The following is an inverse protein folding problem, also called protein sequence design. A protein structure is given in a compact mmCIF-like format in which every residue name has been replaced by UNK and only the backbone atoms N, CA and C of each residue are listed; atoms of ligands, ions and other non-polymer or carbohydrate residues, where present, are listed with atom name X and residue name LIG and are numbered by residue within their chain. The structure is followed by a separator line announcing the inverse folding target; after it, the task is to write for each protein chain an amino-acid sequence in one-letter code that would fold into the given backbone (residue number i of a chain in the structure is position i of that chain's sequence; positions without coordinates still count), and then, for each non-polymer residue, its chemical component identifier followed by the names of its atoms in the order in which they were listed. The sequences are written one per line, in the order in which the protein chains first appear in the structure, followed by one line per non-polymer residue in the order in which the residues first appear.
data_IF_976918660309
#
_entry.id   IF_976918660309
#
_cell.length_a   1.000
_cell.length_b   1.000
_cell.length_c   1.000
_cell.angle_alpha   90.00
_cell.angle_beta   90.00
_cell.angle_gamma   90.00
#
_symmetry.space_group_name_H-M   'P 1'
#
loop_
_entity.id
_entity.type
_entity.pdbx_description
1 polymer ?
#
# COMPACT_ATOMS: atom_id res chain seq x y z
N UNK A 1 -18.39 10.97 8.56
CA UNK A 1 -18.53 10.48 7.23
C UNK A 1 -17.21 9.59 7.15
N UNK A 2 -17.70 8.11 6.24
CA UNK A 2 -16.41 7.42 6.39
C UNK A 2 -15.85 7.90 5.80
N UNK A 3 -14.50 7.22 5.83
CA UNK A 3 -13.04 7.23 5.51
C UNK A 3 -12.27 6.78 4.76
N UNK A 4 -11.32 7.07 3.94
CA UNK A 4 -10.70 6.07 3.11
C UNK A 4 -9.18 5.89 3.40
N UNK A 5 -8.91 5.15 4.43
CA UNK A 5 -7.35 4.89 5.02
C UNK A 5 -6.72 4.53 3.97
N UNK A 6 -5.55 5.45 3.63
CA UNK A 6 -4.58 4.50 2.58
C UNK A 6 -3.48 4.32 3.68
N UNK A 7 -2.64 3.28 3.40
CA UNK A 7 -1.37 2.67 3.72
C UNK A 7 -0.47 2.81 2.86
N UNK A 8 0.74 3.74 3.59
CA UNK A 8 1.71 4.04 2.81
C UNK A 8 2.93 3.27 3.67
N UNK A 9 4.32 3.27 2.07
CA UNK A 9 5.43 3.11 3.33
C UNK A 9 6.09 2.09 2.19
N UNK A 10 7.83 2.07 3.13
CA UNK A 10 8.90 1.45 1.58
C UNK A 10 8.29 -0.33 1.75
N UNK A 11 8.87 -1.33 1.31
CA UNK A 11 8.91 -2.59 1.40
C UNK A 11 9.50 -2.72 2.72
N UNK A 12 8.96 -3.79 3.42
CA UNK A 12 8.96 -4.09 4.63
C UNK A 12 9.09 -3.38 5.79
N UNK A 13 8.17 -1.98 5.77
CA UNK A 13 7.66 -1.00 6.55
C UNK A 13 6.65 -1.70 7.45
N UNK A 14 5.82 -3.16 7.47
CA UNK A 14 5.05 -3.87 8.38
C UNK A 14 3.55 -3.24 7.33
N UNK A 15 3.48 -2.48 6.40
CA UNK A 15 2.44 -1.97 6.01
C UNK A 15 1.28 -2.95 6.25
N UNK A 16 1.25 -4.22 6.10
CA UNK A 16 0.51 -5.88 5.89
C UNK A 16 -0.28 -6.09 7.00
N UNK A 17 0.95 -5.86 8.01
CA UNK A 17 0.85 -5.79 9.40
C UNK A 17 -0.78 -4.80 9.85
N UNK A 18 0.18 -3.91 9.53
CA UNK A 18 -0.93 -2.84 10.20
C UNK A 18 -1.99 -2.42 9.89
N UNK A 19 -2.29 -2.55 8.59
CA UNK A 19 -3.47 -2.62 7.53
C UNK A 19 -4.64 -3.58 8.40
N UNK A 20 -4.02 -4.85 8.41
CA UNK A 20 -4.51 -6.22 8.63
C UNK A 20 -5.20 -5.63 10.52
N UNK A 21 -4.43 -5.18 11.24
CA UNK A 21 -4.93 -4.63 12.56
C UNK A 21 -5.62 -3.79 12.67
N UNK A 22 -5.54 -2.23 11.59
CA UNK A 22 -6.58 -1.36 11.72
C UNK A 22 -7.66 -1.65 11.00
N UNK A 23 -7.66 -2.90 9.95
CA UNK A 23 -8.86 -3.67 9.66
C UNK A 23 -9.86 -4.28 10.95
N UNK A 24 -9.23 -4.30 11.82
CA UNK A 24 -9.63 -5.20 13.01
C UNK A 24 -10.49 -4.47 13.62
N UNK A 25 -9.81 -3.28 13.73
CA UNK A 25 -10.45 -2.21 14.42
C UNK A 25 -11.34 -1.36 14.29
N UNK A 26 -11.76 -1.54 12.74
CA UNK A 26 -12.60 -0.24 12.13
C UNK A 26 -13.80 -1.61 11.84
N UNK A 27 -13.52 -2.62 11.47
CA UNK A 27 -14.39 -3.55 11.23
C UNK A 27 -14.22 -3.71 9.76
N UNK A 28 -13.37 -2.87 8.89
CA UNK A 28 -13.42 -3.04 7.41
C UNK A 28 -12.15 -4.00 6.97
N UNK A 29 -12.36 -4.43 6.08
CA UNK A 29 -10.85 -5.66 5.51
C UNK A 29 -9.98 -4.98 4.50
N UNK A 30 -9.13 -5.14 4.82
CA UNK A 30 -8.01 -4.29 3.77
C UNK A 30 -7.72 -4.94 2.53
N UNK A 31 -7.94 -3.96 1.81
CA UNK A 31 -7.48 -4.18 0.52
C UNK A 31 -5.99 -4.15 0.11
N UNK A 32 -4.97 -5.22 0.05
CA UNK A 32 -3.57 -5.30 -0.19
C UNK A 32 -3.13 -5.39 -1.69
N UNK A 33 -2.40 -5.03 -2.04
CA UNK A 33 -2.00 -4.92 -3.18
C UNK A 33 -1.25 -6.30 -3.40
N UNK A 34 -0.33 -6.70 -3.18
CA UNK A 34 0.68 -7.85 -3.36
C UNK A 34 -0.22 -8.96 -2.74
N UNK A 35 -1.24 -8.76 -2.11
CA UNK A 35 -2.05 -9.99 -2.11
C UNK A 35 -2.86 -10.23 -3.29
N UNK A 36 -3.27 -9.18 -4.08
CA UNK A 36 -4.15 -9.52 -5.02
C UNK A 36 -3.75 -9.51 -6.27
N UNK A 37 -1.77 -9.15 -6.42
CA UNK A 37 -1.12 -9.71 -7.28
C UNK A 37 -0.81 -11.20 -7.16
N UNK A 38 -0.43 -11.54 -6.16
CA UNK A 38 -0.07 -12.75 -5.98
C UNK A 38 -1.15 -14.01 -5.97
N UNK A 39 -2.18 -13.14 -6.02
CA UNK A 39 -3.83 -14.59 -6.27
C UNK A 39 -3.85 -14.90 -7.35
N UNK A 40 -4.05 -13.66 -7.90
CA UNK A 40 -4.77 -13.57 -9.84
C UNK A 40 -3.53 -13.53 -10.36
N UNK A 41 -2.46 -13.38 -10.18
CA UNK A 41 -1.59 -13.57 -11.67
C UNK A 41 0.27 -14.09 -11.31
N UNK A 42 0.20 -14.32 -10.11
CA UNK A 42 1.30 -14.69 -10.13
C UNK A 42 1.54 -16.12 -10.69
N UNK A 43 0.23 -17.09 -10.73
CA UNK A 43 0.64 -18.19 -11.72
C UNK A 43 0.43 -18.12 -13.34
N UNK A 44 0.50 -17.09 -13.54
CA UNK A 44 0.45 -16.74 -14.98
C UNK A 44 1.66 -15.81 -15.51
N UNK A 45 2.81 -15.49 -14.57
CA UNK A 45 4.03 -14.78 -14.54
C UNK A 45 4.80 -15.38 -15.48
N UNK A 46 4.92 -14.02 -16.46
CA UNK A 46 5.95 -15.06 -17.93
C UNK A 46 7.31 -15.12 -17.83
N UNK A 47 8.02 -15.34 -18.07
CA UNK A 47 9.38 -15.73 -18.20
C UNK A 47 10.18 -14.19 -18.71
N UNK A 48 9.46 -13.40 -19.37
CA UNK A 48 10.00 -12.11 -20.29
C UNK A 48 9.06 -10.71 -20.09
N UNK A 49 9.38 -10.08 -20.00
CA UNK A 49 8.83 -8.85 -19.98
C UNK A 49 7.88 -8.48 -18.73
N UNK A 50 8.46 -8.66 -17.25
CA UNK A 50 7.98 -9.15 -16.27
C UNK A 50 7.67 -7.69 -15.65
N UNK A 51 8.11 -6.70 -16.34
CA UNK A 51 7.91 -5.31 -15.83
C UNK A 51 6.23 -4.45 -16.44
N UNK A 52 6.69 -4.50 -17.50
CA UNK A 52 5.47 -4.41 -18.23
C UNK A 52 4.22 -4.73 -18.02
N UNK A 53 3.91 -6.67 -18.00
CA UNK A 53 3.23 -7.44 -17.26
C UNK A 53 2.72 -6.95 -15.85
N UNK A 54 3.53 -6.75 -14.86
CA UNK A 54 3.43 -6.48 -13.47
C UNK A 54 2.81 -4.58 -13.70
N UNK A 55 3.44 -3.89 -14.47
CA UNK A 55 2.76 -2.16 -14.45
C UNK A 55 1.27 -2.35 -15.06
N UNK A 56 0.86 -3.29 -15.82
CA UNK A 56 -0.48 -2.98 -16.31
C UNK A 56 -1.29 -3.74 -15.32
N UNK A 57 -1.04 -4.84 -14.61
CA UNK A 57 -1.48 -5.69 -13.96
C UNK A 57 -1.67 -4.83 -12.41
N UNK A 58 -1.01 -4.60 -12.17
CA UNK A 58 -1.14 -3.53 -10.60
C UNK A 58 -1.93 -2.52 -10.83
N UNK A 59 -1.69 -1.69 -12.31
CA UNK A 59 -2.97 -0.79 -12.27
C UNK A 59 -4.25 -1.51 -12.66
N UNK A 60 -4.58 -2.64 -13.11
CA UNK A 60 -5.84 -2.77 -12.92
C UNK A 60 -6.09 -3.31 -11.61
N UNK A 61 -5.54 -4.24 -10.83
CA UNK A 61 -5.69 -4.15 -9.33
C UNK A 61 -6.00 -3.00 -8.56
N UNK A 62 -5.01 -1.89 -8.89
CA UNK A 62 -4.80 -0.55 -8.04
C UNK A 62 -6.32 0.33 -8.00
N UNK A 63 -6.59 0.09 -9.67
CA UNK A 63 -8.69 0.57 -10.23
C UNK A 63 -9.52 0.20 -9.24
N UNK A 64 -9.04 -1.39 -9.42
CA UNK A 64 -10.02 -2.52 -8.50
C UNK A 64 -10.29 -1.87 -7.12
N UNK A 65 -9.20 -1.88 -6.39
CA UNK A 65 -9.43 -1.38 -5.41
C UNK A 65 -9.67 -0.48 -4.75
N UNK A 66 -9.90 0.49 -5.70
CA UNK A 66 -10.11 2.16 -5.42
C UNK A 66 -11.61 2.35 -5.79
N UNK A 67 -12.24 1.28 -6.53
CA UNK A 67 -13.94 1.63 -7.02
C UNK A 67 -14.43 0.69 -5.73
N UNK A 68 -14.09 -0.46 -5.12
CA UNK A 68 -14.59 -0.96 -3.83
C UNK A 68 -14.64 -0.18 -2.87
N UNK A 69 -13.08 0.61 -2.47
CA UNK A 69 -13.09 1.58 -1.71
C UNK A 69 -14.05 2.49 -1.49
N UNK A 70 -14.06 3.24 -2.96
CA UNK A 70 -14.93 4.27 -3.37
C UNK A 70 -16.26 3.82 -2.86
N UNK A 71 -16.73 2.08 -3.29
CA UNK A 71 -18.21 2.01 -3.07
C UNK A 71 -18.30 1.68 -1.72
N UNK A 72 -17.67 1.19 -0.66
CA UNK A 72 -17.69 1.08 1.04
C UNK A 72 -17.64 2.68 1.11
N UNK A 73 -17.74 3.74 1.17
CA UNK A 73 -17.68 4.91 1.56
C UNK A 73 -19.05 5.58 1.26
N UNK A 74 -19.65 5.05 -0.28
CA UNK A 74 -21.13 5.60 -0.43
C UNK A 74 -22.07 4.80 -0.18
N UNK A 75 -21.23 3.41 0.59
CA UNK A 75 -22.48 3.05 1.60
C UNK A 75 -22.38 2.86 3.01
N UNK A 76 -21.71 3.90 3.26
CA UNK A 76 -21.36 4.45 4.63
C UNK A 76 -19.85 3.69 5.64
N UNK A 77 -19.39 3.24 4.95
CA UNK A 77 -18.21 2.32 5.86
C UNK A 77 -16.76 2.74 5.51
N UNK A 78 -16.14 2.50 6.58
CA UNK A 78 -14.71 3.10 6.06
C UNK A 78 -14.21 2.04 5.17
N UNK A 79 -12.98 2.51 4.77
CA UNK A 79 -12.26 1.24 3.90
C UNK A 79 -10.59 1.79 4.16
N UNK A 80 -9.98 0.48 3.65
CA UNK A 80 -8.69 0.39 3.82
C UNK A 80 -7.85 0.21 2.52
N UNK A 81 -6.82 0.78 2.14
CA UNK A 81 -6.46 0.69 1.06
C UNK A 81 -4.71 0.77 1.49
N UNK A 82 -3.88 -0.25 0.57
CA UNK A 82 -2.36 -0.51 0.24
C UNK A 82 -2.50 -0.57 -1.05
N UNK A 83 -2.01 0.57 -1.87
CA UNK A 83 -2.12 0.83 -3.29
C UNK A 83 -0.68 0.59 -3.77
N UNK A 84 0.11 0.38 -3.25
CA UNK A 84 1.61 0.58 -3.50
C UNK A 84 1.72 1.59 -4.44
N UNK A 85 1.95 3.06 -3.79
CA UNK A 85 2.21 4.07 -4.50
C UNK A 85 3.49 4.58 -3.91
N UNK A 86 4.48 4.40 -4.70
CA UNK A 86 6.06 4.45 -4.24
C UNK A 86 6.21 5.82 -4.86
N UNK A 87 5.71 6.12 -6.37
CA UNK A 87 6.39 8.10 -6.30
C UNK A 87 5.40 8.69 -5.73
N UNK A 88 5.93 9.82 -5.01
CA UNK A 88 5.47 11.58 -4.78
C UNK A 88 3.97 11.44 -5.97
N UNK A 89 4.37 11.84 -6.74
CA UNK A 89 3.80 12.25 -7.76
C UNK A 89 2.24 11.27 -8.07
N UNK A 90 2.64 10.18 -8.05
CA UNK A 90 1.09 9.25 -8.17
C UNK A 90 0.36 9.42 -6.82
N UNK A 91 1.11 9.46 -5.35
CA UNK A 91 0.37 10.15 -4.14
C UNK A 91 -0.49 11.07 -4.38
N UNK A 92 0.19 12.21 -4.78
CA UNK A 92 -0.48 13.78 -4.71
C UNK A 92 -1.37 13.46 -6.02
N UNK A 93 -1.35 12.81 -7.08
CA UNK A 93 -2.61 12.47 -7.89
C UNK A 93 -3.43 11.93 -6.98
N UNK A 94 -3.35 11.07 -6.41
CA UNK A 94 -4.68 10.36 -5.72
C UNK A 94 -5.00 11.61 -4.78
N UNK A 95 -4.62 12.02 -3.91
CA UNK A 95 -5.00 13.27 -2.59
C UNK A 95 -5.87 14.16 -3.50
N UNK A 96 -5.16 14.80 -4.46
CA UNK A 96 -6.23 16.11 -4.97
C UNK A 96 -7.24 15.20 -5.89
N UNK A 97 -7.38 14.29 -6.61
CA UNK A 97 -8.47 13.71 -7.18
C UNK A 97 -9.59 13.45 -5.80
N UNK A 98 -9.34 13.05 -4.29
CA UNK A 98 -10.20 12.49 -3.50
C UNK A 98 -10.98 13.94 -3.41
N UNK A 99 -9.56 14.68 -2.92
CA UNK A 99 -10.11 16.44 -2.69
C UNK A 99 -11.29 17.12 -3.35
N UNK A 100 -11.06 16.83 -4.67
CA UNK A 100 -11.66 17.25 -6.05
C UNK A 100 -13.14 16.39 -5.80
N UNK A 101 -13.29 15.50 -5.09
CA UNK A 101 -14.32 15.02 -4.87
C UNK A 101 -15.06 14.80 -3.91
N UNK A 102 -14.43 15.73 -3.04
CA UNK A 102 -14.71 16.01 -1.54
C UNK A 102 -14.95 14.51 -0.07
N UNK A 103 -14.39 13.06 -0.97
CA UNK A 103 -14.06 12.41 0.25
C UNK A 103 -13.13 12.95 1.03
N UNK A 104 -13.16 12.23 2.29
CA UNK A 104 -12.38 11.90 3.60
C UNK A 104 -11.44 10.49 3.37
N UNK A 105 -10.45 11.39 3.58
CA UNK A 105 -8.87 10.24 3.56
C UNK A 105 -7.57 10.14 4.67
N UNK A 106 -7.52 9.42 5.61
CA UNK A 106 -6.35 9.58 6.34
C UNK A 106 -5.21 8.83 5.51
N UNK A 107 -4.24 8.92 5.56
CA UNK A 107 -2.99 8.88 5.10
C UNK A 107 -2.34 8.00 6.53
N UNK A 108 -1.93 6.64 6.29
CA UNK A 108 -0.68 6.11 7.58
C UNK A 108 0.11 5.89 6.72
N UNK A 109 1.07 6.29 7.58
CA UNK A 109 2.87 6.33 6.66
C UNK A 109 3.68 5.53 7.90
N UNK A 110 3.62 4.23 6.94
CA UNK A 110 4.91 3.27 8.11
C UNK A 110 6.35 3.91 7.59
N UNK A 111 6.95 4.69 8.18
CA UNK A 111 8.22 4.38 8.03
C UNK A 111 9.23 3.36 9.18
N UNK A 112 10.54 2.50 8.81
CA UNK A 112 11.35 2.36 9.49
C UNK A 112 12.62 2.11 8.55
N UNK A 113 13.82 2.02 9.49
CA UNK A 113 15.12 2.11 9.21
C UNK A 113 15.85 0.91 7.65
N UNK A 114 16.24 1.12 7.01
CA UNK A 114 16.09 0.51 6.03
C UNK A 114 16.80 -0.84 6.23
N UNK A 115 18.05 -0.65 7.23
CA UNK A 115 18.51 -2.04 7.66
C UNK A 115 17.31 -3.02 8.79
N UNK A 116 16.63 -2.49 9.41
CA UNK A 116 15.50 -2.95 10.10
C UNK A 116 14.26 -3.29 9.36
N UNK A 117 13.98 -2.93 8.48
CA UNK A 117 13.10 -3.34 6.98
C UNK A 117 13.72 -4.83 6.59
N UNK A 118 15.46 -4.53 6.46
CA UNK A 118 15.69 -5.67 5.76
C UNK A 118 15.43 -6.83 6.48
N UNK A 119 15.84 -7.05 8.21
CA UNK A 119 15.83 -7.71 8.54
C UNK A 119 14.22 -8.23 8.90
N UNK A 120 13.52 -7.12 9.14
CA UNK A 120 12.07 -8.14 8.59
C UNK A 120 11.95 -9.16 7.73
N UNK A 121 12.30 -8.59 6.72
CA UNK A 121 12.13 -9.20 5.11
C UNK A 121 12.50 -10.33 5.61
N UNK A 122 13.95 -10.39 5.65
CA UNK A 122 14.81 -11.72 5.71
C UNK A 122 13.97 -13.08 6.81
N UNK A 123 13.52 -12.17 8.24
CA UNK A 123 12.48 -13.20 8.85
C UNK A 123 11.09 -13.64 8.33
N UNK A 124 10.53 -12.79 7.81
CA UNK A 124 9.49 -13.04 6.86
C UNK A 124 9.26 -14.11 5.86
N UNK A 125 10.25 -14.22 5.09
CA UNK A 125 10.77 -14.83 4.18
C UNK A 125 11.09 -16.56 4.64
N UNK A 126 12.03 -16.67 5.88
CA UNK A 126 12.13 -17.56 6.75
C UNK A 126 10.74 -18.68 7.12
N UNK A 127 10.28 -17.67 8.18
CA UNK A 127 9.09 -18.33 8.51
C UNK A 127 7.79 -18.54 7.73
N UNK A 128 7.87 -17.44 6.93
CA UNK A 128 6.47 -17.65 6.26
C UNK A 128 5.28 -17.95 6.63
N UNK A 129 5.03 -16.67 7.64
CA UNK A 129 3.93 -16.79 8.62
C UNK A 129 2.55 -15.96 7.90
N UNK A 130 1.50 -15.48 8.69
CA UNK A 130 0.16 -14.82 7.95
C UNK A 130 0.29 -13.95 6.95
N UNK A 131 1.44 -13.07 6.94
CA UNK A 131 1.61 -11.90 6.27
C UNK A 131 2.38 -12.32 5.03
N UNK A 132 2.82 -13.52 4.95
CA UNK A 132 3.88 -14.09 3.66
C UNK A 132 2.80 -14.50 2.42
N UNK A 133 3.28 -12.87 1.95
CA UNK A 133 2.69 -13.08 0.39
C UNK A 133 3.61 -13.84 -0.88
N UNK A 134 5.09 -13.43 -0.94
CA UNK A 134 5.58 -13.98 -1.43
C UNK A 134 6.83 -13.60 -0.54
N UNK A 135 7.95 -14.21 -1.42
CA UNK A 135 9.72 -14.42 -1.40
C UNK A 135 10.26 -13.00 -1.93
N UNK A 136 10.80 -12.41 -1.35
CA UNK A 136 11.03 -10.83 -1.40
C UNK A 136 12.91 -10.89 -1.48
N UNK A 137 13.93 -11.25 -2.74
CA UNK A 137 15.05 -11.43 -2.56
C UNK A 137 15.80 -9.83 -2.24
N UNK A 138 16.96 -9.90 -1.69
CA UNK A 138 17.97 -8.61 -1.83
C UNK A 138 18.05 -7.84 -2.42
N UNK A 139 18.24 -8.71 -3.69
CA UNK A 139 17.92 -7.41 -5.00
C UNK A 139 16.64 -6.77 -5.19
N UNK A 140 15.47 -7.45 -4.80
CA UNK A 140 14.16 -6.86 -5.19
C UNK A 140 13.87 -5.66 -4.15
N UNK A 141 14.57 -6.56 -2.78
CA UNK A 141 14.10 -5.06 -1.47
C UNK A 141 14.99 -4.03 -2.01
N UNK A 142 16.36 -4.35 -2.68
CA UNK A 142 17.16 -3.11 -2.44
C UNK A 142 16.44 -2.10 -3.68
N UNK A 143 16.37 -2.70 -4.98
CA UNK A 143 15.54 -2.20 -6.07
C UNK A 143 14.16 -1.08 -5.96
N UNK A 144 13.24 -1.71 -4.77
CA UNK A 144 12.19 -1.25 -4.33
C UNK A 144 12.40 -0.39 -3.40
N UNK A 145 13.48 -0.27 -2.42
CA UNK A 145 13.60 0.62 -1.57
C UNK A 145 14.47 2.08 -2.07
N UNK A 146 14.87 1.45 -3.19
CA UNK A 146 15.42 2.58 -3.58
C UNK A 146 14.48 3.90 -4.92
N UNK A 147 12.88 2.87 -5.36
CA UNK A 147 12.27 3.52 -6.05
C UNK A 147 11.67 4.35 -5.24
N UNK A 148 11.35 3.95 -4.00
CA UNK A 148 10.50 4.49 -2.69
C UNK A 148 11.10 6.11 -2.44
N UNK A 149 9.86 7.18 -2.63
CA UNK A 149 10.08 8.46 -2.58
C UNK A 149 9.40 8.63 -1.13
N UNK A 150 10.55 9.25 -0.06
CA UNK A 150 9.85 9.32 1.09
C UNK A 150 8.86 10.42 1.26
N UNK A 151 7.64 10.45 2.28
CA UNK A 151 6.47 11.22 2.08
C UNK A 151 7.61 13.29 1.91
N UNK A 152 6.97 13.42 1.29
CA UNK A 152 7.29 14.79 0.86
C UNK A 152 6.29 15.86 1.53
N UNK A 153 6.68 17.10 2.42
CA UNK A 153 6.41 18.24 2.42
C UNK A 153 5.21 18.67 2.06
N UNK A 154 5.42 18.67 0.49
CA UNK A 154 4.34 19.16 0.02
C UNK A 154 3.04 18.48 -0.41
N UNK A 155 3.36 16.91 -0.12
CA UNK A 155 2.01 16.03 0.14
C UNK A 155 1.22 16.80 1.64
N UNK A 156 2.20 16.57 2.79
CA UNK A 156 1.45 17.38 3.60
C UNK A 156 0.74 18.52 3.63
N UNK A 157 1.29 19.42 3.23
CA UNK A 157 0.83 20.60 2.52
C UNK A 157 -0.78 21.35 2.73
N UNK A 158 -1.67 21.51 3.58
CA UNK A 158 -2.77 21.94 3.29
C UNK A 158 -3.58 20.47 4.12
N UNK A 159 -2.70 19.41 4.33
CA UNK A 159 -3.42 17.83 4.53
C UNK A 159 -2.51 17.54 5.46
N UNK A 160 -2.76 18.02 6.61
CA UNK A 160 -1.82 18.21 8.26
C UNK A 160 -2.52 17.34 8.88
N UNK A 161 -4.41 17.15 9.28
CA UNK A 161 -5.06 16.40 9.70
C UNK A 161 -5.18 15.05 9.30
N UNK A 162 -4.72 14.72 7.92
CA UNK A 162 -4.97 14.04 7.32
C UNK A 162 -3.55 12.75 6.74
N UNK A 163 -2.77 12.81 7.89
CA UNK A 163 -1.78 12.02 7.88
C UNK A 163 -1.13 11.91 9.61
N UNK A 164 -0.82 10.22 9.94
CA UNK A 164 -0.69 9.44 10.44
C UNK A 164 0.48 8.69 10.54
N UNK A 165 1.83 8.88 10.91
CA UNK A 165 2.83 8.62 11.24
C UNK A 165 2.64 7.01 12.20
N UNK A 166 2.78 6.22 12.08
CA UNK A 166 2.74 4.81 12.58
C UNK A 166 3.52 4.16 12.96
N UNK A 167 4.05 3.72 13.81
CA UNK A 167 5.26 2.55 13.79
C UNK A 167 4.86 0.83 13.85
N UNK A 168 5.27 0.02 13.09
CA UNK A 168 4.73 -1.16 13.43
C UNK A 168 5.25 -1.84 14.34
#
# INVERSE_FOLDING_TARGET
MPTLHLIEGPVGAGKTTYAIRLGKSLGAPPLILDAWMVKLFQPDRPDRDLWAWYAERKARCTGQMLDLALSALDHGQDAIAELGLVRRHDRITLFSRLEDQNLDFLVHVLEEPRDERWRRVERRNNEKGETFAMLVSSEVFEMASDMWEPIDPSEIAGRQERFRFARC
#
